data_IF_753157094020
#
_entry.id   IF_753157094020
#
_cell.length_a   1.000
_cell.length_b   1.000
_cell.length_c   1.000
_cell.angle_alpha   90.00
_cell.angle_beta   90.00
_cell.angle_gamma   90.00
#
_symmetry.space_group_name_H-M   'P 1'
#
loop_
_entity.id
_entity.type
_entity.pdbx_description
1 polymer ?
#
# COMPACT_ATOMS: atom_id res chain seq x y z
N UNK A 1 8.38 -18.92 22.50
CA UNK A 1 7.58 -18.38 21.23
C UNK A 1 6.54 -18.11 20.90
N UNK A 2 5.18 -17.88 21.09
CA UNK A 2 4.01 -17.85 21.21
C UNK A 2 3.50 -18.56 19.80
N UNK A 3 3.24 -19.59 19.24
CA UNK A 3 2.78 -20.41 17.81
C UNK A 3 2.07 -19.31 17.50
N UNK A 4 1.16 -18.60 17.85
CA UNK A 4 -0.06 -17.40 17.46
C UNK A 4 0.90 -16.89 16.74
N UNK A 5 2.34 -15.83 17.35
CA UNK A 5 3.15 -14.59 16.93
C UNK A 5 3.68 -15.78 15.31
N UNK A 6 4.31 -16.31 15.52
CA UNK A 6 5.00 -17.12 14.20
C UNK A 6 4.56 -17.89 13.14
N UNK A 7 2.61 -18.03 13.74
CA UNK A 7 1.56 -18.35 12.71
C UNK A 7 1.06 -16.94 11.75
N UNK A 8 1.05 -15.58 12.62
CA UNK A 8 0.78 -14.68 11.85
C UNK A 8 2.10 -13.91 11.09
N UNK A 9 3.40 -13.71 11.57
CA UNK A 9 4.68 -13.52 10.76
C UNK A 9 4.53 -14.60 9.64
N UNK A 10 4.14 -15.64 9.67
CA UNK A 10 4.50 -16.63 8.78
C UNK A 10 3.15 -15.56 7.50
N UNK A 11 1.68 -16.11 7.54
CA UNK A 11 1.08 -15.09 6.84
C UNK A 11 1.38 -13.84 6.01
N UNK A 12 1.93 -12.93 7.10
CA UNK A 12 2.14 -11.60 6.64
C UNK A 12 3.88 -12.01 5.93
N UNK A 13 4.57 -12.44 5.82
CA UNK A 13 5.27 -12.82 4.70
C UNK A 13 5.20 -13.80 3.63
N UNK A 14 3.81 -14.38 3.41
CA UNK A 14 3.52 -14.78 2.45
C UNK A 14 2.78 -13.65 1.09
N UNK A 15 1.91 -13.29 2.29
CA UNK A 15 1.33 -11.87 1.88
C UNK A 15 2.18 -10.71 1.17
N UNK A 16 3.23 -10.27 1.69
CA UNK A 16 4.40 -9.39 1.51
C UNK A 16 4.75 -9.74 0.24
N UNK A 17 5.37 -11.43 0.12
CA UNK A 17 5.76 -11.97 -1.36
C UNK A 17 5.02 -11.53 -2.16
N UNK A 18 3.88 -12.19 -2.58
CA UNK A 18 2.92 -12.13 -3.11
C UNK A 18 2.36 -10.70 -3.60
N UNK A 19 2.33 -9.50 -2.79
CA UNK A 19 2.31 -8.24 -3.01
C UNK A 19 3.46 -7.58 -3.65
N UNK A 20 4.48 -7.90 -3.35
CA UNK A 20 5.70 -7.40 -4.19
C UNK A 20 5.98 -7.96 -5.05
N UNK A 21 5.66 -9.18 -5.54
CA UNK A 21 5.54 -9.52 -7.00
C UNK A 21 4.17 -9.38 -7.61
N UNK A 22 2.93 -8.59 -7.33
CA UNK A 22 2.14 -8.00 -7.55
C UNK A 22 2.84 -6.36 -7.97
N UNK A 23 3.40 -5.81 -7.20
CA UNK A 23 3.61 -4.51 -7.73
C UNK A 23 4.67 -4.34 -8.16
N UNK A 24 5.54 -5.40 -8.40
CA UNK A 24 6.84 -5.25 -9.82
C UNK A 24 6.25 -5.48 -10.95
N UNK A 25 4.52 -6.44 -11.06
CA UNK A 25 4.35 -6.41 -12.94
C UNK A 25 3.36 -5.11 -12.68
N UNK A 26 2.38 -4.56 -11.49
CA UNK A 26 1.66 -3.48 -11.95
C UNK A 26 2.96 -2.39 -12.41
N UNK A 27 4.14 -1.98 -11.69
CA UNK A 27 5.47 -0.88 -12.16
C UNK A 27 5.27 -0.99 -13.70
N UNK A 28 5.71 -2.47 -14.00
CA UNK A 28 6.10 -2.66 -15.41
C UNK A 28 5.26 -2.08 -16.24
N UNK A 29 3.77 -2.78 -16.24
CA UNK A 29 2.57 -2.29 -16.76
C UNK A 29 3.04 -0.92 -17.00
N UNK A 30 2.37 -0.45 -15.56
CA UNK A 30 2.64 1.44 -15.52
C UNK A 30 3.69 1.92 -16.86
N UNK A 31 4.54 1.75 -16.18
CA UNK A 31 6.02 1.99 -17.35
C UNK A 31 5.66 1.86 -18.79
N UNK A 32 5.22 0.43 -18.83
CA UNK A 32 4.87 0.37 -20.65
C UNK A 32 3.57 1.01 -20.61
N UNK A 33 2.18 1.26 -19.95
CA UNK A 33 1.28 2.22 -20.28
C UNK A 33 2.12 3.15 -20.96
N UNK A 34 2.72 4.00 -19.96
CA UNK A 34 3.48 5.32 -20.10
C UNK A 34 4.41 5.65 -21.65
N UNK A 35 5.29 4.83 -21.73
CA UNK A 35 5.74 4.94 -22.79
C UNK A 35 5.21 4.62 -24.37
N UNK A 36 4.19 4.05 -24.37
CA UNK A 36 3.63 3.51 -25.51
C UNK A 36 2.68 4.71 -25.39
N UNK A 37 1.97 5.43 -24.49
CA UNK A 37 1.27 6.93 -24.91
C UNK A 37 2.30 7.47 -25.08
N UNK A 38 4.15 7.94 -25.20
CA UNK A 38 4.34 9.29 -25.17
C UNK A 38 4.90 8.83 -26.61
N UNK A 39 5.11 7.71 -27.50
CA UNK A 39 5.70 7.39 -28.13
C UNK A 39 4.60 7.98 -29.23
N UNK A 40 3.48 7.20 -29.27
CA UNK A 40 1.69 7.38 -29.84
C UNK A 40 1.97 9.20 -29.88
N UNK A 41 1.69 9.66 -28.95
CA UNK A 41 1.77 11.44 -28.95
C UNK A 41 2.64 11.83 -29.75
N UNK A 42 3.86 11.46 -29.68
CA UNK A 42 5.11 12.03 -30.49
C UNK A 42 5.28 11.60 -31.79
N UNK A 43 5.27 10.36 -32.18
CA UNK A 43 5.85 9.62 -33.64
C UNK A 43 4.14 9.56 -34.35
N UNK A 44 3.15 9.68 -33.15
CA UNK A 44 1.96 9.12 -34.72
C UNK A 44 0.83 10.77 -34.37
N UNK A 45 1.24 11.42 -33.68
CA UNK A 45 0.79 13.01 -33.19
C UNK A 45 -0.90 12.37 -32.73
N UNK A 46 -1.24 11.66 -31.72
CA UNK A 46 -2.57 11.05 -31.76
C UNK A 46 -2.37 10.67 -30.36
N UNK A 47 -3.28 10.82 -29.20
CA UNK A 47 -3.06 10.63 -27.88
C UNK A 47 -4.12 9.42 -27.85
N UNK A 48 -3.38 8.45 -26.91
CA UNK A 48 -4.84 7.06 -26.71
C UNK A 48 -5.31 7.56 -25.18
N UNK A 49 -6.61 7.70 -25.88
CA UNK A 49 -7.55 8.32 -24.65
C UNK A 49 -7.40 7.47 -23.27
N UNK A 50 -7.35 5.82 -23.44
CA UNK A 50 -7.61 4.83 -22.32
C UNK A 50 -6.02 5.05 -21.68
N UNK A 51 -4.72 5.61 -22.16
CA UNK A 51 -3.54 5.01 -21.42
C UNK A 51 -3.88 5.76 -19.94
N UNK A 52 -3.87 6.78 -20.03
CA UNK A 52 -4.07 8.14 -18.78
C UNK A 52 -5.21 7.18 -18.02
N UNK A 53 -5.91 6.68 -18.26
CA UNK A 53 -6.72 5.82 -16.89
C UNK A 53 -6.15 4.98 -16.40
N UNK A 54 -5.42 3.88 -17.41
CA UNK A 54 -5.24 3.24 -17.43
C UNK A 54 -3.93 3.07 -16.31
N UNK A 55 -2.77 4.04 -16.71
CA UNK A 55 -1.74 4.54 -16.22
C UNK A 55 -2.47 5.11 -14.89
N UNK A 56 -3.11 5.68 -14.55
CA UNK A 56 -3.81 6.01 -12.80
C UNK A 56 -4.27 5.00 -12.51
N UNK A 57 -4.94 4.18 -12.78
CA UNK A 57 -5.33 2.76 -11.93
C UNK A 57 -3.97 2.20 -11.52
N UNK A 58 -3.21 1.76 -12.19
CA UNK A 58 -2.31 0.67 -11.96
C UNK A 58 -1.03 1.93 -11.11
N UNK A 59 -0.93 3.55 -10.66
CA UNK A 59 -0.41 3.88 -10.12
C UNK A 59 -1.01 4.05 -8.82
N UNK A 60 -2.73 3.88 -8.50
CA UNK A 60 -3.24 3.42 -7.72
C UNK A 60 -2.78 2.26 -6.70
N UNK A 61 -3.28 1.12 -7.50
CA UNK A 61 -2.17 -0.38 -6.68
C UNK A 61 -0.83 -0.14 -6.47
N UNK A 62 -0.07 0.50 -7.00
CA UNK A 62 1.61 0.81 -7.07
C UNK A 62 1.60 1.61 -5.27
N UNK A 63 1.18 2.73 -5.25
CA UNK A 63 1.03 3.31 -3.96
C UNK A 63 0.19 3.01 -2.95
N UNK A 64 -0.93 2.27 -3.10
CA UNK A 64 -1.10 1.20 -1.75
C UNK A 64 -0.95 0.00 -1.40
N UNK A 65 -0.44 -0.56 -2.71
CA UNK A 65 0.17 -2.11 -2.16
C UNK A 65 1.34 -1.95 -1.91
N UNK A 66 2.26 -1.26 -2.69
CA UNK A 66 3.56 -1.07 -2.17
C UNK A 66 3.98 -0.18 -0.91
N UNK A 67 2.93 0.59 -0.59
CA UNK A 67 2.94 1.31 0.58
C UNK A 67 2.97 0.47 1.97
N UNK A 68 1.98 -0.64 1.40
CA UNK A 68 1.76 -1.62 2.54
C UNK A 68 3.03 -2.68 2.61
N UNK A 69 3.44 -2.97 1.74
CA UNK A 69 4.87 -3.98 1.33
C UNK A 69 6.30 -2.90 2.01
N UNK A 70 6.34 -1.39 1.83
CA UNK A 70 6.84 -0.70 2.51
C UNK A 70 7.29 -0.87 3.77
N UNK A 71 5.41 -0.60 4.40
CA UNK A 71 5.67 -0.60 6.40
C UNK A 71 5.98 -1.95 6.68
N UNK A 72 5.69 -3.18 5.85
CA UNK A 72 6.04 -4.55 6.43
C UNK A 72 7.53 -4.57 6.33
N UNK A 73 8.27 -4.18 5.51
CA UNK A 73 9.55 -3.97 5.12
C UNK A 73 10.13 -3.09 6.23
N UNK A 74 9.48 -2.46 6.76
CA UNK A 74 10.12 -1.19 7.95
C UNK A 74 10.80 -0.11 7.19
N UNK A 75 10.81 -0.14 5.94
CA UNK A 75 10.63 1.04 4.84
C UNK A 75 10.04 2.56 5.13
N UNK A 76 8.90 2.65 5.78
CA UNK A 76 8.44 3.74 6.20
C UNK A 76 8.44 4.49 7.69
N UNK A 77 9.43 3.43 8.46
CA UNK A 77 9.41 3.88 9.78
C UNK A 77 10.99 3.99 10.04
N UNK A 78 11.64 3.43 8.62
CA UNK A 78 13.00 3.74 9.21
C UNK A 78 13.41 5.10 8.65
N UNK A 79 13.24 6.48 10.07
CA UNK A 79 13.47 7.37 9.70
C UNK A 79 15.18 7.29 10.77
N UNK A 80 15.86 6.65 9.60
CA UNK A 80 17.41 6.38 9.80
C UNK A 80 17.54 7.28 10.92
N UNK A 81 17.63 8.82 10.38
CA UNK A 81 18.46 10.36 11.13
C UNK A 81 17.57 10.09 12.73
N UNK A 82 16.45 9.78 12.85
CA UNK A 82 16.14 9.71 14.63
C UNK A 82 16.53 8.11 15.29
N UNK A 83 16.79 7.57 14.63
CA UNK A 83 17.65 6.26 15.16
C UNK A 83 18.84 6.32 15.89
N UNK A 84 19.59 7.41 15.10
CA UNK A 84 20.95 7.20 15.87
C UNK A 84 21.61 7.99 16.41
N UNK A 85 20.18 9.18 16.97
CA UNK A 85 20.12 9.72 18.22
C UNK A 85 19.60 9.90 19.40
N UNK A 86 18.58 8.41 19.52
CA UNK A 86 17.77 8.02 20.48
C UNK A 86 17.94 7.32 20.98
N UNK A 87 18.03 7.48 22.78
CA UNK A 87 18.58 6.28 23.38
C UNK A 87 16.62 5.55 23.11
N UNK A 88 17.48 3.54 23.48
CA UNK A 88 16.59 2.58 22.92
C UNK A 88 15.56 2.54 23.27
N UNK A 89 15.25 3.15 24.70
CA UNK A 89 13.30 3.46 25.07
C UNK A 89 13.14 4.14 24.45
N UNK A 90 13.62 5.43 24.11
CA UNK A 90 12.53 6.72 23.11
C UNK A 90 12.02 6.05 21.83
N UNK A 91 13.19 5.25 21.67
CA UNK A 91 13.39 4.86 20.16
C UNK A 91 11.77 3.80 19.78
N UNK A 92 11.78 2.76 21.02
CA UNK A 92 10.64 2.05 20.84
C UNK A 92 9.42 2.67 21.55
N UNK A 93 9.36 3.82 22.13
CA UNK A 93 8.32 4.47 22.40
C UNK A 93 7.79 5.18 21.37
N UNK A 94 8.75 5.61 20.53
CA UNK A 94 8.69 6.10 19.34
C UNK A 94 7.58 5.34 17.98
N UNK A 95 8.27 4.33 17.81
CA UNK A 95 7.60 2.77 17.05
C UNK A 95 6.91 2.79 17.12
N UNK A 96 6.50 2.39 18.56
CA UNK A 96 4.99 1.91 18.68
C UNK A 96 3.82 2.85 18.84
N UNK A 97 4.43 4.23 19.06
CA UNK A 97 3.38 5.36 18.64
C UNK A 97 3.06 5.57 17.15
N UNK A 98 4.23 5.79 16.39
CA UNK A 98 4.03 5.23 14.97
C UNK A 98 2.75 3.96 14.50
N UNK A 99 2.97 3.11 14.79
CA UNK A 99 2.39 1.88 14.40
C UNK A 99 0.95 2.04 15.06
N UNK A 100 1.00 2.68 15.99
CA UNK A 100 -0.31 3.18 16.43
C UNK A 100 -1.41 3.89 15.68
N UNK A 101 -0.49 5.26 15.27
CA UNK A 101 -1.18 6.32 14.45
C UNK A 101 -0.99 5.61 12.99
N UNK A 102 -0.52 5.20 12.38
CA UNK A 102 -1.23 4.26 11.22
C UNK A 102 -2.04 3.33 11.58
N UNK A 103 -2.27 2.62 12.45
CA UNK A 103 -2.94 1.53 12.50
C UNK A 103 -4.59 2.36 12.55
N UNK A 104 -4.57 3.52 13.77
CA UNK A 104 -6.08 4.13 13.42
C UNK A 104 -6.49 4.70 12.49
N UNK A 105 -5.19 5.55 11.74
CA UNK A 105 -5.65 6.14 10.50
C UNK A 105 -6.14 5.52 9.30
N UNK A 106 -5.29 4.34 9.14
CA UNK A 106 -5.60 3.08 7.97
C UNK A 106 -6.87 2.14 8.02
N UNK A 107 -7.24 1.81 9.72
CA UNK A 107 -8.76 1.62 9.90
C UNK A 107 -9.71 2.42 9.70
N UNK A 108 -9.92 4.09 10.18
CA UNK A 108 -10.54 5.00 9.49
C UNK A 108 -10.57 5.28 8.40
N UNK A 109 -9.49 5.26 7.34
CA UNK A 109 -9.50 5.27 5.77
C UNK A 109 -10.18 4.41 4.97
N UNK A 110 -9.90 3.02 5.49
CA UNK A 110 -10.74 1.70 4.87
C UNK A 110 -11.85 1.78 5.14
N UNK A 111 -12.60 2.18 6.24
CA UNK A 111 -13.53 2.27 6.65
C UNK A 111 -14.53 3.28 5.63
N UNK A 112 -14.01 4.18 5.36
CA UNK A 112 -14.40 5.46 4.82
C UNK A 112 -14.37 5.22 3.46
N UNK A 113 -13.41 4.18 2.96
CA UNK A 113 -13.16 3.69 1.66
C UNK A 113 -14.70 2.76 1.12
N UNK A 114 -15.10 2.27 2.38
CA UNK A 114 -16.03 1.14 1.59
C UNK A 114 -17.60 2.23 1.48
N UNK A 115 -17.74 3.38 1.62
CA UNK A 115 -18.59 4.42 0.92
C UNK A 115 -18.62 4.70 -0.10
N UNK A 116 -17.12 4.92 -0.36
CA UNK A 116 -16.91 5.56 -1.96
C UNK A 116 -17.19 4.14 -2.80
N UNK A 117 -16.90 2.90 -2.37
CA UNK A 117 -17.34 1.84 -3.31
C UNK A 117 -19.11 1.29 -3.81
N UNK A 118 -19.40 1.61 -2.24
CA UNK A 118 -21.04 1.48 -1.80
C UNK A 118 -21.63 2.57 -2.60
N UNK A 119 -21.19 3.71 -3.09
CA UNK A 119 -21.86 4.71 -3.37
C UNK A 119 -21.39 4.67 -5.02
N UNK A 120 -20.24 4.49 -5.51
CA UNK A 120 -19.64 4.36 -6.89
C UNK A 120 -20.84 2.97 -7.65
N UNK A 121 -21.24 1.69 -6.37
CA UNK A 121 -22.20 1.07 -7.11
C UNK A 121 -23.13 1.32 -7.38
N UNK A 122 -23.90 1.92 -6.27
CA UNK A 122 -25.15 2.42 -6.04
C UNK A 122 -26.08 3.11 -7.43
N UNK A 123 -24.41 4.42 -7.87
CA UNK A 123 -24.64 5.99 -8.76
C UNK A 123 -24.39 5.31 -9.81
N UNK A 124 -23.91 3.85 -10.39
CA UNK A 124 -23.12 2.81 -11.56
C UNK A 124 -22.19 3.81 -12.17
N UNK A 125 -21.34 4.54 -11.61
CA UNK A 125 -20.56 5.46 -12.05
C UNK A 125 -19.12 4.77 -12.93
N UNK A 126 -19.27 5.09 -14.33
CA UNK A 126 -18.26 4.22 -15.03
C UNK A 126 -16.93 5.42 -15.17
N UNK A 127 -15.56 4.91 -15.41
CA UNK A 127 -14.72 5.60 -16.03
C UNK A 127 -14.93 6.68 -17.95
N UNK A 128 -14.66 7.36 -17.64
CA UNK A 128 -14.94 8.20 -19.50
C UNK A 128 -14.47 7.57 -20.59
N UNK A 129 -13.24 6.63 -20.49
CA UNK A 129 -12.37 6.23 -21.45
C UNK A 129 -12.55 4.95 -21.52
N UNK A 130 -12.22 4.23 -20.49
CA UNK A 130 -12.17 2.43 -20.44
C UNK A 130 -13.50 2.29 -19.88
N UNK A 131 -14.62 3.22 -19.56
CA UNK A 131 -15.91 2.31 -19.16
C UNK A 131 -15.83 1.26 -18.37
N UNK A 132 -14.87 0.88 -17.40
CA UNK A 132 -14.49 0.36 -16.25
C UNK A 132 -15.70 0.69 -15.17
N UNK A 133 -16.22 0.20 -13.79
CA UNK A 133 -17.06 0.76 -12.91
C UNK A 133 -16.04 1.26 -11.65
N UNK A 134 -15.82 2.77 -11.36
CA UNK A 134 -15.30 3.17 -10.48
C UNK A 134 -15.06 2.32 -9.06
N UNK A 135 -16.29 1.73 -8.70
CA UNK A 135 -15.90 0.34 -7.81
C UNK A 135 -14.43 0.11 -8.05
N UNK A 136 -13.97 -0.43 -8.91
CA UNK A 136 -12.84 -1.25 -9.13
C UNK A 136 -11.78 -0.04 -8.92
N UNK A 137 -11.77 1.23 -9.16
CA UNK A 137 -10.78 2.04 -8.81
C UNK A 137 -10.60 2.30 -7.48
N UNK A 138 -11.57 2.47 -6.70
CA UNK A 138 -11.76 2.34 -4.87
C UNK A 138 -11.38 0.89 -4.26
N UNK A 139 -11.21 -0.28 -5.28
CA UNK A 139 -10.82 -0.93 -4.58
C UNK A 139 -9.18 -1.50 -4.03
N UNK A 140 -8.54 -0.82 -4.59
CA UNK A 140 -6.65 -0.84 -4.33
C UNK A 140 -6.40 -0.04 -2.70
N UNK A 141 -7.55 1.38 -2.63
CA UNK A 141 -8.13 1.97 -1.32
C UNK A 141 -7.87 1.05 -0.40
N UNK A 142 -9.12 0.66 0.06
CA UNK A 142 -10.03 -0.53 0.90
C UNK A 142 -8.73 -1.38 1.12
N UNK A 143 -8.37 -2.30 0.37
CA UNK A 143 -7.58 -3.25 0.44
C UNK A 143 -6.05 -2.63 1.27
N UNK A 144 -5.71 -1.82 0.53
CA UNK A 144 -4.44 -1.09 0.73
C UNK A 144 -4.45 -0.70 1.80
N UNK A 145 -5.34 -0.03 2.66
CA UNK A 145 -5.55 0.20 4.11
C UNK A 145 -5.74 -0.64 5.00
N UNK A 146 -6.57 -1.80 4.44
CA UNK A 146 -6.54 -3.27 5.36
C UNK A 146 -5.65 -3.00 5.36
N UNK A 147 -4.66 -3.48 4.99
CA UNK A 147 -3.51 -4.24 4.72
C UNK A 147 -2.39 -3.66 5.26
N UNK A 148 -2.43 -1.90 5.39
CA UNK A 148 -1.54 -1.20 6.34
C UNK A 148 -1.86 -1.32 7.50
N UNK A 149 -3.06 -1.67 8.26
CA UNK A 149 -3.76 -2.11 9.42
C UNK A 149 -3.14 -3.15 9.75
N UNK A 150 -3.23 -3.99 9.25
CA UNK A 150 -3.09 -5.52 8.99
C UNK A 150 -1.38 -5.17 9.51
N UNK A 151 -0.46 -4.88 9.14
CA UNK A 151 0.82 -5.10 9.09
C UNK A 151 1.31 -3.53 9.94
N UNK A 152 0.80 -2.87 10.43
CA UNK A 152 0.80 -2.00 11.67
C UNK A 152 0.70 -2.69 12.69
N UNK A 153 -0.71 -3.20 12.81
CA UNK A 153 -0.88 -4.50 14.30
C UNK A 153 0.29 -5.81 14.24
N UNK A 154 0.52 -6.07 13.86
CA UNK A 154 1.93 -6.83 13.35
C UNK A 154 2.99 -6.35 13.82
N UNK A 155 3.32 -5.34 13.34
CA UNK A 155 5.16 -4.73 13.62
C UNK A 155 4.73 -4.18 14.97
N UNK A 156 3.40 -3.79 15.76
CA UNK A 156 3.22 -3.52 16.77
C UNK A 156 3.45 -4.63 18.10
N UNK A 157 2.88 -5.78 17.53
CA UNK A 157 2.99 -6.47 18.76
C UNK A 157 4.30 -6.78 18.36
N UNK A 158 5.46 -7.36 17.67
CA UNK A 158 6.63 -7.76 17.40
C UNK A 158 7.67 -6.56 18.28
N UNK A 159 7.11 -5.35 18.42
CA UNK A 159 8.05 -4.30 18.67
C UNK A 159 7.40 -4.15 20.24
N UNK A 160 6.30 -4.80 21.11
CA UNK A 160 6.18 -5.02 22.18
C UNK A 160 7.01 -6.35 22.86
N UNK A 161 6.89 -7.91 21.98
CA UNK A 161 7.45 -8.85 22.40
C UNK A 161 8.98 -8.71 22.52
N UNK A 162 9.57 -8.33 20.95
CA UNK A 162 10.84 -8.38 21.06
C UNK A 162 11.82 -7.50 20.98
N UNK A 163 11.38 -6.38 21.24
CA UNK A 163 11.69 -4.98 21.07
C UNK A 163 12.11 -4.71 19.60
N UNK A 164 12.78 -3.58 19.23
CA UNK A 164 12.64 -3.65 17.78
C UNK A 164 13.92 -4.01 17.11
N UNK A 165 14.06 -5.39 17.21
CA UNK A 165 15.43 -5.72 16.09
C UNK A 165 15.04 -6.41 14.69
N UNK A 166 14.72 -5.36 13.83
CA UNK A 166 14.99 -5.18 12.68
C UNK A 166 15.21 -4.53 11.88
N UNK A 167 16.87 -4.99 12.03
CA UNK A 167 17.53 -3.64 11.11
C UNK A 167 19.00 -3.90 11.37
N UNK A 168 19.63 -4.63 11.69
CA UNK A 168 21.05 -5.07 12.30
C UNK A 168 21.75 -6.09 11.12
#
# INVERSE_FOLDING_TARGET
>A
MNQFTHNLNRIANLLEKMLSAFVGVALAGFAATVIVEVFFRYFLGFSLYWSNELATLLFVYLVFFGGSVALKRGELINVAFVKDRLPIKLERMVTLFMFLIMMAFSIMASTYSTVLIQTSIKTKTVSPAMLIPMAIVYLPIFIGFGLLAFFSFIGFINTILHGYMQGR
#
